data_IF_724539142266
#
_entry.id   IF_724539142266
#
_cell.length_a   1.000
_cell.length_b   1.000
_cell.length_c   1.000
_cell.angle_alpha   90.00
_cell.angle_beta   90.00
_cell.angle_gamma   90.00
#
_symmetry.space_group_name_H-M   'P 1'
#
loop_
_entity.id
_entity.type
_entity.pdbx_description
1 polymer ?
#
# COMPACT_ATOMS: atom_id res chain seq x y z
N UNK A 1 -15.10 37.89 4.82
CA UNK A 1 -14.13 37.28 4.49
C UNK A 1 -13.65 37.99 3.62
N UNK A 2 -12.40 37.94 3.63
CA UNK A 2 -11.37 39.37 3.12
C UNK A 2 -11.15 38.77 1.46
N UNK A 3 -12.11 39.79 0.42
CA UNK A 3 -11.74 39.53 -0.98
C UNK A 3 -10.67 39.01 -1.36
N UNK A 4 -10.06 38.30 -2.59
CA UNK A 4 -9.29 37.43 -3.62
C UNK A 4 -7.83 39.00 -3.39
N UNK A 5 -6.74 37.93 -2.53
CA UNK A 5 -5.37 38.80 -2.68
C UNK A 5 -4.76 38.25 -4.08
N UNK A 6 -3.90 39.07 -4.80
CA UNK A 6 -3.23 38.85 -5.70
C UNK A 6 -2.11 37.57 -5.54
N UNK A 7 -1.83 37.60 -4.42
CA UNK A 7 -0.39 36.74 -4.02
C UNK A 7 -0.49 35.50 -4.31
N UNK A 8 -1.42 35.25 -4.59
CA UNK A 8 -1.75 33.27 -5.60
C UNK A 8 -2.48 33.56 -6.94
N UNK A 9 -1.76 34.02 -8.17
CA UNK A 9 -1.80 33.49 -9.47
C UNK A 9 -2.09 32.22 -9.87
N UNK A 10 -3.70 31.27 -9.57
CA UNK A 10 -3.70 30.10 -9.78
C UNK A 10 -3.00 29.74 -11.25
N UNK A 11 -2.30 28.66 -11.41
CA UNK A 11 -2.03 28.47 -12.76
C UNK A 11 -3.28 27.48 -13.42
N UNK A 12 -4.31 27.98 -14.67
CA UNK A 12 -5.04 26.81 -14.87
C UNK A 12 -4.81 25.64 -14.98
N UNK A 13 -3.28 25.47 -15.17
CA UNK A 13 -3.03 24.34 -16.27
C UNK A 13 -3.03 23.09 -14.99
N UNK A 14 -1.52 23.58 -13.74
CA UNK A 14 -1.51 23.05 -12.59
C UNK A 14 -3.04 22.76 -11.16
N UNK A 15 -3.84 23.79 -11.80
CA UNK A 15 -5.15 23.16 -10.80
C UNK A 15 -6.10 22.00 -11.42
N UNK A 16 -5.61 22.05 -12.68
CA UNK A 16 -6.06 20.95 -13.40
C UNK A 16 -5.73 19.77 -13.20
N UNK A 17 -4.66 19.55 -13.21
CA UNK A 17 -3.82 18.64 -12.71
C UNK A 17 -4.17 17.99 -11.39
N UNK A 18 -4.65 19.04 -10.55
CA UNK A 18 -4.92 18.62 -9.09
C UNK A 18 -6.05 17.77 -9.17
N UNK A 19 -6.86 18.61 -10.06
CA UNK A 19 -8.28 17.79 -10.01
C UNK A 19 -8.21 16.50 -10.80
N UNK A 20 -7.32 16.65 -11.84
CA UNK A 20 -7.20 15.12 -11.77
C UNK A 20 -7.16 13.57 -11.61
N UNK A 21 -6.14 14.10 -10.23
CA UNK A 21 -5.77 13.35 -9.26
C UNK A 21 -6.72 13.31 -8.47
N UNK A 22 -7.57 14.33 -7.91
CA UNK A 22 -8.58 14.04 -6.68
C UNK A 22 -9.74 13.38 -7.66
N UNK A 23 -10.35 13.68 -8.52
CA UNK A 23 -11.30 12.88 -9.39
C UNK A 23 -10.95 11.69 -10.10
N UNK A 24 -9.64 11.10 -9.89
CA UNK A 24 -8.89 9.82 -10.41
C UNK A 24 -10.17 8.47 -10.62
N UNK A 25 -11.16 8.57 -9.30
CA UNK A 25 -11.60 7.61 -9.12
C UNK A 25 -13.23 8.17 -10.05
N UNK A 26 -13.46 8.97 -10.04
CA UNK A 26 -14.49 9.04 -10.76
C UNK A 26 -15.02 8.44 -12.28
N UNK A 27 -13.32 8.33 -13.11
CA UNK A 27 -13.23 7.95 -14.06
C UNK A 27 -12.31 6.51 -14.60
N UNK A 28 -12.33 5.95 -13.71
CA UNK A 28 -11.90 4.81 -13.22
C UNK A 28 -12.67 3.57 -13.75
N UNK A 29 -12.17 2.26 -14.70
CA UNK A 29 -12.89 1.28 -15.03
C UNK A 29 -11.91 0.33 -14.27
N UNK A 30 -12.88 -1.00 -14.48
CA UNK A 30 -12.15 -2.23 -14.65
C UNK A 30 -11.88 -2.81 -15.75
N UNK A 31 -10.50 -3.03 -16.02
CA UNK A 31 -9.97 -4.04 -16.74
C UNK A 31 -9.36 -5.01 -17.03
N UNK A 32 -8.89 -5.49 -17.00
CA UNK A 32 -8.82 -7.29 -16.94
C UNK A 32 -7.09 -6.98 -16.09
N UNK A 33 -6.40 -5.71 -16.70
CA UNK A 33 -5.31 -5.53 -15.97
C UNK A 33 -5.53 -5.05 -14.69
N UNK A 34 -6.30 -4.22 -14.10
CA UNK A 34 -6.86 -3.01 -13.18
C UNK A 34 -6.92 -4.38 -11.94
N UNK A 35 -8.15 -5.74 -12.70
CA UNK A 35 -8.52 -6.57 -12.06
C UNK A 35 -7.52 -7.35 -11.44
N UNK A 36 -6.72 -8.05 -12.31
CA UNK A 36 -5.58 -8.69 -12.03
C UNK A 36 -4.79 -8.06 -10.51
N UNK A 37 -4.32 -6.44 -10.81
CA UNK A 37 -3.48 -5.83 -9.33
C UNK A 37 -4.30 -5.69 -8.48
N UNK A 38 -5.82 -5.37 -8.36
CA UNK A 38 -6.15 -5.28 -7.22
C UNK A 38 -6.37 -6.28 -6.47
N UNK A 39 -6.59 -7.66 -7.42
CA UNK A 39 -6.55 -8.92 -6.38
C UNK A 39 -5.20 -9.62 -5.92
N UNK A 40 -3.93 -8.73 -6.58
CA UNK A 40 -2.90 -9.27 -6.33
C UNK A 40 -2.41 -8.75 -4.55
N UNK A 41 -2.56 -7.20 -5.17
CA UNK A 41 -2.22 -5.97 -3.88
C UNK A 41 -3.44 -6.47 -2.88
N UNK A 42 -5.02 -6.54 -3.18
CA UNK A 42 -5.70 -6.69 -1.71
C UNK A 42 -5.56 -8.24 -1.43
N UNK A 43 -5.57 -9.53 -1.92
CA UNK A 43 -5.64 -10.47 -1.61
C UNK A 43 -4.46 -11.22 -1.67
N UNK A 44 -3.40 -11.43 -3.09
CA UNK A 44 -2.65 -12.70 -2.90
C UNK A 44 -1.17 -12.05 -1.29
N UNK A 45 -0.50 -11.13 -1.96
CA UNK A 45 0.24 -10.55 -1.04
C UNK A 45 -0.28 -10.41 0.65
N UNK A 46 -1.26 -9.88 1.18
CA UNK A 46 -1.78 -10.02 2.54
C UNK A 46 -2.08 -11.90 2.84
N UNK A 47 -2.63 -12.17 1.60
CA UNK A 47 -2.93 -14.15 1.94
C UNK A 47 -1.27 -14.82 2.21
N UNK A 48 -0.45 -14.48 1.21
CA UNK A 48 0.61 -14.95 1.43
C UNK A 48 1.69 -14.62 2.63
N UNK A 49 1.22 -13.30 2.82
CA UNK A 49 2.25 -13.06 3.81
C UNK A 49 1.44 -13.57 5.28
N UNK A 50 0.20 -13.26 5.64
CA UNK A 50 -0.65 -14.02 6.43
C UNK A 50 -0.43 -15.43 6.63
N UNK A 51 0.03 -16.27 5.71
CA UNK A 51 0.15 -17.65 5.73
C UNK A 51 1.56 -17.86 6.15
N UNK A 52 2.57 -17.52 6.17
CA UNK A 52 3.75 -17.30 6.17
C UNK A 52 3.94 -16.89 8.06
N UNK A 53 2.99 -15.75 8.53
CA UNK A 53 3.55 -15.55 9.32
C UNK A 53 2.43 -16.72 10.27
N UNK A 54 1.59 -17.01 9.85
CA UNK A 54 1.02 -18.07 10.94
C UNK A 54 1.41 -19.52 10.93
N UNK A 55 2.36 -19.93 9.88
CA UNK A 55 3.18 -20.69 10.00
C UNK A 55 4.76 -20.44 10.64
N UNK A 56 4.87 -19.33 10.64
CA UNK A 56 6.21 -19.11 11.63
C UNK A 56 6.26 -18.55 12.99
N UNK A 57 5.14 -18.18 13.10
CA UNK A 57 4.64 -17.98 14.52
C UNK A 57 5.06 -18.75 15.51
N UNK A 58 5.85 -18.03 16.96
CA UNK A 58 6.42 -19.41 17.57
C UNK A 58 6.93 -20.38 17.12
N UNK A 59 7.72 -20.81 16.12
CA UNK A 59 8.16 -21.33 15.21
C UNK A 59 9.83 -21.18 15.66
N UNK A 60 10.45 -19.86 15.60
CA UNK A 60 11.80 -19.69 15.75
C UNK A 60 12.31 -18.55 17.26
N UNK A 61 12.98 -19.13 18.22
CA UNK A 61 13.17 -18.47 19.10
C UNK A 61 14.93 -18.29 19.09
N UNK A 62 15.26 -16.84 18.73
CA UNK A 62 16.71 -16.21 18.55
C UNK A 62 17.26 -15.94 19.99
N UNK A 63 16.58 -16.00 21.08
CA UNK A 63 17.24 -15.40 22.43
C UNK A 63 18.22 -16.03 22.83
N UNK A 64 19.29 -15.81 23.50
CA UNK A 64 20.51 -16.43 23.90
C UNK A 64 21.13 -17.75 23.07
N UNK A 65 20.94 -17.92 21.69
CA UNK A 65 21.09 -18.87 21.09
C UNK A 65 22.43 -18.78 20.57
N UNK A 66 23.25 -19.57 20.25
CA UNK A 66 24.67 -19.65 19.95
C UNK A 66 24.87 -20.24 18.51
N UNK A 67 26.33 -20.46 18.39
CA UNK A 67 26.88 -21.17 17.23
C UNK A 67 26.59 -22.45 17.36
N UNK A 68 25.56 -23.31 16.53
CA UNK A 68 25.54 -24.51 16.60
C UNK A 68 24.07 -24.86 17.42
N UNK A 69 23.51 -23.94 17.96
CA UNK A 69 22.03 -24.28 18.55
C UNK A 69 21.09 -24.39 17.60
N UNK A 70 20.11 -25.10 17.95
CA UNK A 70 18.62 -25.20 17.35
C UNK A 70 17.79 -23.98 17.86
N UNK A 71 17.41 -23.29 16.44
CA UNK A 71 16.09 -21.89 16.74
C UNK A 71 15.05 -22.32 16.69
N UNK A 72 14.35 -23.74 15.93
CA UNK A 72 13.18 -23.84 15.95
C UNK A 72 12.84 -24.66 17.30
N UNK A 73 11.52 -23.74 17.47
CA UNK A 73 10.56 -24.34 18.69
C UNK A 73 9.44 -25.84 18.30
N UNK A 74 9.11 -26.37 18.73
CA UNK A 74 8.14 -27.20 18.45
C UNK A 74 6.75 -27.08 17.95
#
# INVERSE_FOLDING_TARGET
MAGPSKSLVLDPALQKYYELNANRYKYWKWTPRHAWLSFVYMGLIPGVLTYIAYKTEGKYEFRGKRRGDTIQEW
#
